data_IF_738511200547
#
_entry.id   IF_738511200547
#
_cell.length_a   1.000
_cell.length_b   1.000
_cell.length_c   1.000
_cell.angle_alpha   90.00
_cell.angle_beta   90.00
_cell.angle_gamma   90.00
#
_symmetry.space_group_name_H-M   'P 1'
#
loop_
_entity.id
_entity.type
_entity.pdbx_description
1 polymer ?
#
# COMPACT_ATOMS: atom_id res chain seq x y z
N UNK A 1 -2.80 1.93 14.00
CA UNK A 1 -3.61 1.57 14.84
C UNK A 1 -2.53 0.00 15.98
N UNK A 2 -2.45 0.22 16.92
CA UNK A 2 -1.81 -1.24 17.68
C UNK A 2 -1.47 -2.69 17.02
N UNK A 3 -0.06 -3.20 16.51
CA UNK A 3 -0.23 -3.87 16.37
C UNK A 3 -0.28 -5.02 17.56
N UNK A 4 -2.03 -5.89 17.46
CA UNK A 4 -2.09 -6.86 18.39
C UNK A 4 -1.03 -8.08 18.68
N UNK A 5 -0.63 -8.08 19.52
CA UNK A 5 0.07 -9.28 19.85
C UNK A 5 -0.10 -10.63 19.49
N UNK A 6 0.34 -11.14 18.29
CA UNK A 6 -0.11 -12.41 18.07
C UNK A 6 1.25 -12.75 17.10
N UNK A 7 1.87 -12.91 17.09
CA UNK A 7 3.23 -13.36 16.21
C UNK A 7 3.71 -14.57 17.25
N UNK A 8 3.59 -15.91 16.74
CA UNK A 8 4.68 -16.90 17.75
C UNK A 8 5.79 -17.35 17.38
N UNK A 9 6.29 -16.91 16.27
CA UNK A 9 7.78 -17.14 15.76
C UNK A 9 8.68 -16.58 16.19
N UNK A 10 10.05 -16.92 16.32
CA UNK A 10 11.47 -16.18 16.94
C UNK A 10 11.36 -14.85 15.76
N UNK A 11 12.07 -13.98 17.04
CA UNK A 11 11.64 -12.94 15.90
C UNK A 11 12.94 -12.80 14.73
N UNK A 12 12.32 -12.34 13.74
CA UNK A 12 13.35 -11.82 12.06
C UNK A 12 14.14 -10.88 12.83
N UNK A 13 15.42 -11.06 12.86
CA UNK A 13 16.20 -9.81 13.14
C UNK A 13 16.52 -9.34 11.48
N UNK A 14 16.42 -8.29 11.49
CA UNK A 14 16.72 -7.39 10.60
C UNK A 14 18.06 -6.65 10.58
N UNK A 15 19.15 -7.18 9.88
CA UNK A 15 20.38 -6.86 9.93
C UNK A 15 20.72 -5.99 8.34
N UNK A 16 21.71 -4.86 9.08
CA UNK A 16 22.44 -4.28 7.84
C UNK A 16 22.98 -4.92 6.61
N UNK A 17 22.79 -4.67 5.56
CA UNK A 17 23.41 -5.06 4.55
C UNK A 17 25.12 -4.76 4.51
N UNK A 18 25.30 -3.22 5.15
CA UNK A 18 25.98 -2.33 4.49
C UNK A 18 27.49 -3.21 5.65
N UNK A 19 26.89 -3.55 7.02
CA UNK A 19 28.20 -3.22 8.22
C UNK A 19 27.72 -4.57 8.98
N UNK A 20 26.77 -5.62 8.66
CA UNK A 20 26.24 -6.35 9.58
C UNK A 20 25.42 -6.12 10.80
N UNK A 21 25.39 -4.76 11.28
CA UNK A 21 24.84 -4.28 12.34
C UNK A 21 23.32 -4.70 12.22
N UNK A 22 22.89 -4.94 13.83
CA UNK A 22 21.59 -5.41 14.18
C UNK A 22 20.51 -3.87 13.90
N UNK A 23 19.46 -3.98 12.76
CA UNK A 23 18.79 -2.68 12.91
C UNK A 23 17.88 -2.74 13.91
N UNK A 24 16.87 -3.79 13.61
CA UNK A 24 15.45 -3.87 14.40
C UNK A 24 15.19 -5.42 14.60
N UNK A 25 13.78 -6.10 15.15
CA UNK A 25 13.79 -7.60 15.25
C UNK A 25 12.01 -7.34 14.58
N UNK A 26 11.70 -7.96 13.91
CA UNK A 26 10.54 -8.26 13.55
C UNK A 26 9.60 -9.22 14.11
N UNK A 27 8.19 -9.55 14.21
CA UNK A 27 7.48 -10.04 14.84
C UNK A 27 7.42 -11.44 13.38
N UNK A 28 7.50 -12.15 13.36
CA UNK A 28 7.17 -13.34 12.62
C UNK A 28 5.83 -13.39 12.58
N UNK A 29 5.29 -13.44 11.78
CA UNK A 29 3.65 -13.35 11.25
C UNK A 29 3.51 -14.82 10.91
N UNK A 30 2.72 -15.43 11.73
CA UNK A 30 1.98 -16.76 11.81
C UNK A 30 -0.29 -16.54 11.09
N UNK A 31 0.05 -17.34 10.67
CA UNK A 31 -1.58 -17.65 10.43
C UNK A 31 -2.61 -17.05 10.89
N UNK A 32 -2.54 -17.13 12.31
CA UNK A 32 -3.43 -16.40 13.24
C UNK A 32 -3.12 -14.77 13.02
N UNK A 33 -2.36 -14.15 12.93
CA UNK A 33 -2.00 -12.29 12.23
C UNK A 33 -2.63 -12.38 11.64
N UNK A 34 -2.68 -13.11 10.38
CA UNK A 34 -2.95 -12.59 9.04
C UNK A 34 -4.62 -12.67 8.75
N UNK A 35 -5.28 -13.76 9.85
CA UNK A 35 -6.64 -13.82 9.63
C UNK A 35 -7.42 -12.48 10.76
N UNK A 36 -6.24 -12.18 11.47
CA UNK A 36 -6.38 -11.17 12.38
C UNK A 36 -6.65 -9.57 11.23
N UNK A 37 -5.47 -9.41 10.18
CA UNK A 37 -5.37 -8.26 9.72
C UNK A 37 -6.33 -7.96 8.70
N UNK A 38 -6.71 -9.50 7.74
CA UNK A 38 -8.06 -9.83 7.22
C UNK A 38 -9.09 -9.28 7.71
N UNK A 39 -9.50 -9.39 8.68
CA UNK A 39 -10.80 -9.70 9.73
C UNK A 39 -10.58 -7.78 10.06
N UNK A 40 -9.56 -7.22 10.65
CA UNK A 40 -9.65 -5.64 10.56
C UNK A 40 -9.78 -5.09 9.49
N UNK A 41 -9.14 -5.44 8.27
CA UNK A 41 -9.31 -4.89 7.02
C UNK A 41 -11.01 -5.22 6.39
N UNK A 42 -11.16 -6.19 6.59
CA UNK A 42 -12.63 -6.13 5.98
C UNK A 42 -13.81 -5.29 7.21
N UNK A 43 -13.47 -5.68 8.03
CA UNK A 43 -14.52 -4.22 9.36
C UNK A 43 -14.25 -3.13 8.86
N UNK A 44 -12.58 -2.72 8.39
CA UNK A 44 -12.41 -1.17 7.98
C UNK A 44 -12.68 -1.00 6.80
N UNK A 45 -13.36 -1.86 5.83
CA UNK A 45 -14.41 -1.46 4.89
C UNK A 45 -15.73 -1.11 4.65
N UNK A 46 -16.52 -2.60 5.03
CA UNK A 46 -17.56 -2.79 5.90
C UNK A 46 -18.05 -1.20 6.21
N UNK A 47 -17.39 -0.67 7.52
CA UNK A 47 -17.69 0.38 7.74
C UNK A 47 -17.92 1.44 6.83
N UNK A 48 -17.36 1.33 5.81
CA UNK A 48 -17.75 2.64 4.62
C UNK A 48 -16.66 3.51 4.86
N UNK A 49 -16.05 4.03 6.01
CA UNK A 49 -15.43 5.55 6.03
C UNK A 49 -14.27 5.65 5.03
N UNK A 50 -13.93 4.80 3.96
CA UNK A 50 -12.84 4.89 2.65
C UNK A 50 -13.93 3.90 1.63
N UNK A 51 -14.29 2.82 1.29
CA UNK A 51 -15.12 2.57 0.14
C UNK A 51 -16.46 3.20 -0.10
N UNK A 52 -16.79 3.51 0.66
CA UNK A 52 -17.70 5.00 0.13
C UNK A 52 -17.46 6.33 0.83
N UNK A 53 -16.39 6.81 0.53
CA UNK A 53 -16.17 7.92 0.43
C UNK A 53 -15.79 8.12 -1.02
N UNK A 54 -16.94 9.71 -1.52
CA UNK A 54 -16.50 10.27 -2.19
C UNK A 54 -15.19 10.02 -3.28
N UNK A 55 -15.05 9.93 -4.55
CA UNK A 55 -14.04 10.35 -5.42
C UNK A 55 -13.07 11.44 -5.08
N UNK A 56 -13.69 12.47 -5.09
CA UNK A 56 -13.14 13.84 -4.56
C UNK A 56 -11.96 13.42 -3.18
N UNK A 57 -12.95 12.79 -2.12
CA UNK A 57 -12.35 12.41 -1.39
C UNK A 57 -11.04 11.44 -1.34
N UNK A 58 -11.19 10.77 -1.61
CA UNK A 58 -9.84 9.61 -1.79
C UNK A 58 -9.13 10.42 -2.36
N UNK A 59 -9.21 10.83 -3.40
CA UNK A 59 -8.00 11.60 -4.38
C UNK A 59 -7.38 13.09 -3.13
N UNK A 60 -8.27 13.48 -2.44
CA UNK A 60 -7.33 14.48 -1.44
C UNK A 60 -6.68 13.42 -0.88
N UNK A 61 -7.16 12.38 0.04
CA UNK A 61 -5.76 11.81 0.64
C UNK A 61 -4.74 11.38 -0.01
N UNK A 62 -4.87 10.75 -1.21
CA UNK A 62 -3.74 10.13 -2.20
C UNK A 62 -2.49 11.39 -2.22
N UNK A 63 -3.53 12.25 -2.56
CA UNK A 63 -2.38 13.71 -2.87
C UNK A 63 -1.85 14.01 -1.48
N UNK A 64 -2.05 14.03 -0.07
CA UNK A 64 -1.71 14.86 0.48
C UNK A 64 -0.63 13.77 1.10
N UNK A 65 -1.14 12.03 0.82
CA UNK A 65 0.07 11.33 1.24
C UNK A 65 1.29 11.31 0.32
N UNK A 66 1.02 11.72 -1.04
CA UNK A 66 1.89 11.50 -1.91
C UNK A 66 3.54 12.91 -1.81
N UNK A 67 2.11 13.92 -1.56
CA UNK A 67 2.99 14.96 -0.82
C UNK A 67 3.85 15.02 0.92
N UNK A 68 3.32 14.31 1.23
CA UNK A 68 4.22 13.57 2.55
C UNK A 68 4.87 12.82 2.30
N UNK A 69 5.17 12.31 0.79
CA UNK A 69 6.44 11.09 1.07
C UNK A 69 7.37 11.72 0.44
N UNK A 70 6.82 12.84 -0.79
CA UNK A 70 7.96 13.60 -0.84
C UNK A 70 8.72 14.44 -0.17
N UNK A 71 7.74 14.89 0.71
CA UNK A 71 8.57 16.19 2.04
C UNK A 71 9.42 15.03 2.82
N UNK A 72 9.28 13.76 2.90
CA UNK A 72 9.74 13.01 3.75
C UNK A 72 11.22 12.27 2.90
N UNK A 73 11.36 12.66 1.21
CA UNK A 73 11.96 11.83 0.75
C UNK A 73 14.05 11.47 1.02
N UNK A 74 14.55 12.19 1.77
CA UNK A 74 15.84 12.15 2.42
C UNK A 74 15.55 10.96 3.10
N UNK A 75 14.82 11.08 4.38
CA UNK A 75 14.86 10.57 5.53
C UNK A 75 13.84 8.95 4.95
N UNK A 76 13.18 8.41 4.01
CA UNK A 76 12.65 7.66 3.52
C UNK A 76 13.85 6.71 2.42
N UNK A 77 15.02 7.23 1.45
CA UNK A 77 15.89 6.66 1.33
C UNK A 77 16.83 6.57 2.27
N UNK A 78 17.31 7.28 3.03
CA UNK A 78 18.20 6.57 4.33
C UNK A 78 18.11 4.80 4.80
N UNK A 79 16.46 5.43 5.22
CA UNK A 79 15.82 4.08 5.46
C UNK A 79 16.31 2.58 4.61
N UNK A 80 15.84 3.40 3.38
CA UNK A 80 15.94 1.92 2.49
C UNK A 80 17.36 1.71 1.96
N UNK A 81 18.47 2.64 2.34
CA UNK A 81 19.56 2.80 2.23
C UNK A 81 20.11 1.29 2.85
N UNK A 82 20.18 1.64 4.09
CA UNK A 82 20.07 0.68 5.78
C UNK A 82 19.35 -0.28 5.50
N UNK A 83 18.60 -0.57 5.28
CA UNK A 83 17.38 -2.05 5.11
C UNK A 83 17.88 -2.71 4.08
N UNK A 84 18.15 -2.01 2.76
CA UNK A 84 18.38 -3.23 1.84
C UNK A 84 19.67 -3.04 1.09
N UNK A 85 20.49 -1.88 1.60
CA UNK A 85 21.76 -1.40 0.68
C UNK A 85 21.71 -0.37 -0.51
N UNK A 86 20.85 -0.25 -0.70
CA UNK A 86 20.84 0.29 -2.22
C UNK A 86 21.86 1.32 -2.30
N UNK A 87 22.44 2.24 -3.73
CA UNK A 87 23.13 3.37 -3.44
C UNK A 87 22.31 4.72 -3.03
N UNK A 88 22.78 5.44 -1.91
CA UNK A 88 21.54 6.56 -1.90
C UNK A 88 21.68 7.50 -2.78
N UNK A 89 22.33 7.59 -4.09
CA UNK A 89 21.83 8.20 -5.24
C UNK A 89 20.70 8.13 -5.93
N UNK A 90 20.87 6.51 -5.74
CA UNK A 90 19.46 5.32 -6.73
C UNK A 90 18.56 5.52 -5.71
N UNK A 91 18.51 5.59 -4.58
CA UNK A 91 17.43 5.45 -3.32
C UNK A 91 16.50 6.30 -3.32
N UNK A 92 17.43 7.67 -3.29
CA UNK A 92 16.26 9.17 -3.28
C UNK A 92 16.34 9.04 -4.51
N UNK A 93 16.80 9.18 -5.21
CA UNK A 93 15.99 9.55 -7.03
C UNK A 93 15.06 8.31 -7.59
N UNK A 94 15.19 7.38 -7.14
CA UNK A 94 14.34 6.45 -7.76
C UNK A 94 12.64 6.49 -6.81
N UNK A 95 13.01 5.66 -5.29
CA UNK A 95 11.85 5.21 -4.67
C UNK A 95 10.78 6.35 -4.03
N UNK A 96 11.30 7.05 -3.68
CA UNK A 96 10.24 8.20 -3.09
C UNK A 96 9.46 9.11 -4.60
N UNK A 97 10.59 9.52 -5.46
CA UNK A 97 9.93 10.43 -6.18
C UNK A 97 8.48 9.48 -7.32
N UNK A 98 8.88 8.12 -7.37
CA UNK A 98 8.11 7.50 -8.25
C UNK A 98 6.87 6.88 -7.06
N UNK A 99 7.56 6.94 -6.15
CA UNK A 99 6.04 6.45 -5.02
C UNK A 99 4.85 7.95 -5.08
N UNK A 100 5.69 9.11 -4.90
CA UNK A 100 4.85 9.49 -4.89
C UNK A 100 4.43 10.01 -5.99
N UNK A 101 4.86 10.03 -7.08
CA UNK A 101 4.13 9.97 -8.54
C UNK A 101 3.06 8.91 -8.59
N UNK A 102 3.50 8.14 -8.54
CA UNK A 102 2.16 6.87 -8.79
C UNK A 102 0.79 7.01 -7.84
N UNK A 103 1.40 7.65 -6.56
CA UNK A 103 0.71 7.93 -5.57
C UNK A 103 -0.71 9.53 -6.41
N UNK A 104 -0.21 10.22 -6.62
CA UNK A 104 -0.34 11.47 -7.51
C UNK A 104 -1.25 10.84 -8.96
N UNK A 105 -0.88 9.62 -9.65
CA UNK A 105 -1.42 8.85 -10.71
C UNK A 105 -2.84 8.57 -10.43
N UNK A 106 -2.73 8.16 -9.35
CA UNK A 106 -3.40 6.98 -8.77
C UNK A 106 -4.40 7.91 -8.26
N UNK A 107 -4.40 8.93 -7.56
CA UNK A 107 -5.20 10.10 -7.10
C UNK A 107 -6.29 10.63 -8.27
N UNK A 108 -4.98 11.25 -9.55
CA UNK A 108 -5.94 11.22 -10.63
C UNK A 108 -7.21 10.64 -11.08
N UNK A 109 -6.93 9.52 -10.90
CA UNK A 109 -7.69 7.82 -11.56
C UNK A 109 -9.13 7.80 -10.61
N UNK A 110 -9.01 8.61 -9.53
CA UNK A 110 -10.24 8.21 -8.67
C UNK A 110 -11.33 8.48 -9.25
N UNK A 111 -11.86 9.43 -9.93
CA UNK A 111 -12.70 10.39 -10.89
C UNK A 111 -13.30 9.56 -12.03
N UNK A 112 -12.08 8.86 -12.67
CA UNK A 112 -11.73 8.58 -13.79
C UNK A 112 -12.64 6.99 -14.32
N UNK A 113 -13.03 5.91 -13.55
CA UNK A 113 -13.28 4.64 -13.30
C UNK A 113 -14.61 4.79 -13.41
N UNK A 114 -14.94 4.81 -14.53
CA UNK A 114 -16.45 4.97 -15.08
C UNK A 114 -16.89 3.79 -15.30
N UNK A 115 -18.14 3.14 -15.09
CA UNK A 115 -19.29 2.36 -15.81
C UNK A 115 -19.38 2.11 -17.04
N UNK A 116 -19.94 1.46 -17.65
CA UNK A 116 -20.44 1.03 -18.97
C UNK A 116 -21.79 0.79 -18.97
N UNK A 117 -22.19 1.55 -20.64
CA UNK A 117 -23.48 0.76 -20.67
C UNK A 117 -23.71 0.06 -21.65
N UNK A 118 -23.99 -1.24 -21.47
CA UNK A 118 -24.24 -3.11 -21.82
C UNK A 118 -25.14 -2.79 -23.43
N UNK A 119 -24.56 -3.23 -24.93
CA UNK A 119 -25.40 -3.26 -25.78
C UNK A 119 -26.97 -4.34 -25.41
N UNK A 120 -28.30 -3.80 -25.35
CA UNK A 120 -29.42 -4.63 -24.59
C UNK A 120 -30.72 -4.95 -26.21
N UNK A 121 -31.40 -4.99 -26.10
CA UNK A 121 -32.97 -5.05 -26.99
C UNK A 121 -33.13 -3.37 -26.75
N UNK A 122 -34.00 -3.05 -27.60
CA UNK A 122 -34.52 -1.95 -27.29
C UNK A 122 -35.79 -1.81 -26.37
N UNK A 123 -35.55 -0.86 -25.58
CA UNK A 123 -36.88 -0.66 -24.00
C UNK A 123 -35.88 -1.11 -23.01
N UNK A 124 -34.62 -2.06 -22.99
CA UNK A 124 -33.64 -2.11 -22.14
C UNK A 124 -32.69 -1.58 -21.85
N UNK A 125 -32.18 -1.19 -20.80
CA UNK A 125 -31.12 -0.12 -20.03
C UNK A 125 -30.04 -1.21 -19.23
N UNK A 126 -29.12 -1.29 -19.90
CA UNK A 126 -28.17 -2.15 -19.30
C UNK A 126 -27.27 -1.33 -19.11
N UNK A 127 -26.38 -1.62 -17.60
CA UNK A 127 -25.70 -0.78 -16.98
C UNK A 127 -25.03 -1.73 -16.12
N UNK A 128 -22.96 -1.14 -16.63
CA UNK A 128 -22.02 -2.44 -16.10
C UNK A 128 -21.90 -1.08 -14.65
N UNK A 129 -21.55 -1.56 -13.30
CA UNK A 129 -21.30 -0.57 -12.58
C UNK A 129 -20.08 -1.27 -11.50
N UNK A 130 -19.03 -0.49 -11.73
CA UNK A 130 -17.57 -1.01 -11.17
C UNK A 130 -17.74 -0.83 -9.75
N UNK A 131 -17.22 -1.37 -8.93
CA UNK A 131 -17.65 -1.59 -7.57
C UNK A 131 -15.76 -2.31 -6.66
N UNK A 132 -15.48 -1.83 -5.47
CA UNK A 132 -14.36 -2.49 -5.09
C UNK A 132 -14.59 -3.55 -4.77
N UNK A 133 -13.00 -4.68 -4.82
CA UNK A 133 -13.27 -5.98 -4.29
C UNK A 133 -13.59 -6.57 -2.92
N UNK A 134 -13.12 -5.18 -2.27
CA UNK A 134 -13.17 -5.61 -0.86
C UNK A 134 -11.95 -5.59 -0.08
N UNK A 135 -11.35 -6.44 0.15
CA UNK A 135 -9.83 -6.47 1.10
C UNK A 135 -8.61 -6.76 -0.39
N UNK A 136 -7.47 -6.19 -0.08
CA UNK A 136 -6.96 -6.78 -1.41
C UNK A 136 -5.23 -7.30 -0.37
N UNK A 137 -4.64 -8.09 -0.46
CA UNK A 137 -3.26 -8.76 0.14
C UNK A 137 -2.23 -8.32 -1.17
N UNK A 138 -1.44 -8.11 -0.63
CA UNK A 138 -0.37 -6.76 -1.50
C UNK A 138 1.11 -7.85 -0.67
N UNK A 139 1.51 -8.68 -1.20
CA UNK A 139 3.36 -8.76 -1.00
C UNK A 139 4.09 -7.98 -1.84
N UNK A 140 5.18 -7.53 -0.77
CA UNK A 140 6.14 -6.69 -1.77
C UNK A 140 7.75 -7.06 -1.24
N UNK A 141 8.47 -7.02 -2.39
CA UNK A 141 9.79 -7.81 -2.75
C UNK A 141 10.31 -6.12 -1.82
N UNK A 142 11.83 -7.08 -2.00
CA UNK A 142 12.71 -6.34 -1.19
C UNK A 142 13.43 -5.09 -1.89
N UNK A 143 13.93 -5.57 -3.20
CA UNK A 143 14.50 -4.47 -3.77
C UNK A 143 14.28 -3.00 -4.10
N UNK A 144 12.65 -2.69 -4.06
CA UNK A 144 12.03 -1.79 -4.18
C UNK A 144 10.95 -1.39 -3.75
N UNK A 145 10.87 -1.54 -1.96
CA UNK A 145 9.79 -1.88 -1.40
C UNK A 145 8.69 -0.56 -1.43
N UNK A 146 9.35 0.56 -1.24
CA UNK A 146 8.67 2.16 -1.35
C UNK A 146 7.47 2.22 -2.65
N UNK A 147 8.55 2.14 -3.52
CA UNK A 147 8.15 2.07 -5.28
C UNK A 147 6.70 1.18 -5.26
N UNK A 148 7.34 -0.13 -4.84
CA UNK A 148 5.97 -1.40 -5.36
C UNK A 148 5.40 -1.34 -4.40
N UNK A 149 5.44 -0.86 -3.42
CA UNK A 149 4.38 -0.74 -2.42
C UNK A 149 3.42 0.35 -2.71
N UNK A 150 3.89 1.55 -3.81
CA UNK A 150 3.15 2.53 -3.48
C UNK A 150 1.93 1.88 -5.41
N UNK A 151 3.14 0.86 -5.67
CA UNK A 151 1.76 0.29 -7.26
C UNK A 151 0.92 -0.85 -6.58
N UNK A 152 0.86 -0.87 -5.45
CA UNK A 152 0.00 -1.80 -4.94
C UNK A 152 -0.93 -1.26 -4.19
N UNK A 153 -0.92 -0.43 -3.41
CA UNK A 153 -1.58 0.63 -2.95
C UNK A 153 -2.47 1.62 -2.96
N UNK A 154 -2.11 2.18 -4.45
CA UNK A 154 -2.12 3.44 -5.31
C UNK A 154 -3.33 2.92 -5.95
N UNK A 155 -3.70 2.05 -6.85
CA UNK A 155 -4.57 1.89 -7.19
C UNK A 155 -5.80 1.04 -6.79
N UNK A 156 -5.15 0.08 -5.53
CA UNK A 156 -5.90 -0.20 -4.48
C UNK A 156 -7.09 0.51 -3.91
N UNK A 157 -6.36 1.39 -3.39
CA UNK A 157 -7.10 2.85 -2.35
C UNK A 157 -8.16 3.57 -3.31
N UNK A 158 -7.82 3.39 -4.67
CA UNK A 158 -8.38 5.00 -5.39
C UNK A 158 -9.27 3.86 -5.59
N UNK A 159 -9.73 2.78 -6.21
CA UNK A 159 -10.63 2.10 -6.25
C UNK A 159 -11.62 1.97 -4.99
N UNK A 160 -11.34 2.32 -3.74
CA UNK A 160 -11.96 2.01 -2.25
C UNK A 160 -11.67 1.07 -1.84
N UNK A 161 -10.76 -0.16 -1.94
CA UNK A 161 -10.43 -1.52 -1.17
C UNK A 161 -9.79 -1.01 -0.11
N UNK A 162 -9.82 -1.43 0.87
CA UNK A 162 -9.02 -1.96 1.63
C UNK A 162 -7.57 -2.88 1.80
N UNK A 163 -6.55 -2.83 2.39
CA UNK A 163 -5.47 -3.44 1.97
C UNK A 163 -4.62 -4.01 2.87
N UNK A 164 -4.40 -5.05 3.16
CA UNK A 164 -3.24 -6.04 4.13
C UNK A 164 -2.05 -6.05 3.23
N UNK A 165 -1.13 -5.85 4.53
CA UNK A 165 -0.37 -5.46 3.18
C UNK A 165 1.29 -6.35 3.71
N UNK A 166 2.12 -6.93 3.14
CA UNK A 166 3.29 -8.05 3.78
C UNK A 166 4.56 -7.56 3.33
N UNK A 167 5.23 -6.71 4.02
CA UNK A 167 6.68 -5.79 3.42
C UNK A 167 8.15 -7.23 3.52
N UNK A 168 8.56 -7.07 3.09
CA UNK A 168 9.55 -7.89 2.65
C UNK A 168 10.43 -8.32 3.89
N UNK A 169 10.79 -9.51 4.23
CA UNK A 169 11.42 -9.59 5.80
C UNK A 169 13.02 -8.88 6.29
N UNK A 170 13.55 -9.03 4.84
CA UNK A 170 14.38 -8.14 4.50
C UNK A 170 15.13 -6.56 4.18
N UNK A 171 14.07 -6.22 4.18
CA UNK A 171 13.86 -4.33 4.03
C UNK A 171 12.28 -4.13 4.56
N UNK A 172 12.15 -4.17 5.63
CA UNK A 172 11.04 -4.25 6.75
C UNK A 172 11.10 -2.82 7.51
N UNK A 173 12.12 -1.59 7.59
CA UNK A 173 11.81 -0.19 7.66
C UNK A 173 11.29 0.87 7.34
#
# INVERSE_FOLDING_TARGET
GQAGAGGVGDPIEVISPIDGSHLTSLADGDAALVDHAVTVARAAFDNGRWSKMPPAGRKAVLHRWADLVQANAAELAVLGVRDNGTEIGMAFRAEPGSAAATLRYYAEVCDKIYGEIAPTPDGILGMIHKEPVGVVGAIIPWNFPLMIGAWKLGPALACGNSVVIKPPESAAL
#
